data_IF_178413850080
#
_entry.id   IF_178413850080
#
_cell.length_a   1.000
_cell.length_b   1.000
_cell.length_c   1.000
_cell.angle_alpha   90.00
_cell.angle_beta   90.00
_cell.angle_gamma   90.00
#
_symmetry.space_group_name_H-M   'P 1'
#
loop_
_entity.id
_entity.type
_entity.pdbx_description
1 polymer ?
#
# COMPACT_ATOMS: atom_id res chain seq x y z
N UNK A 1 23.42 9.99 12.70
CA UNK A 1 21.90 10.57 12.69
C UNK A 1 21.35 9.71 13.39
N UNK A 2 20.30 10.33 13.77
CA UNK A 2 18.84 9.48 13.92
C UNK A 2 17.60 9.53 13.31
N UNK A 3 17.03 8.26 12.87
CA UNK A 3 16.66 7.59 12.25
C UNK A 3 15.24 8.35 12.98
N UNK A 4 14.08 8.73 12.14
CA UNK A 4 12.97 9.35 12.66
C UNK A 4 12.03 7.84 12.08
N UNK A 5 11.32 7.32 12.99
CA UNK A 5 10.28 5.99 12.30
C UNK A 5 8.87 6.69 12.73
N UNK A 6 7.77 6.32 11.78
CA UNK A 6 6.55 6.99 11.65
C UNK A 6 5.43 5.68 11.97
N UNK A 7 4.78 5.02 13.10
CA UNK A 7 3.76 4.20 13.27
C UNK A 7 2.63 4.52 12.67
N UNK A 8 1.69 4.20 12.47
CA UNK A 8 0.78 4.28 11.69
C UNK A 8 -0.38 2.92 12.08
N UNK A 9 -1.55 3.68 12.87
CA UNK A 9 -2.62 2.57 13.20
C UNK A 9 -3.84 3.16 12.55
N UNK A 10 -4.67 1.85 11.91
CA UNK A 10 -6.49 2.51 11.85
C UNK A 10 -7.54 1.86 13.05
N UNK A 11 -6.99 1.23 13.99
CA UNK A 11 -7.19 0.09 15.10
C UNK A 11 -7.78 1.76 16.00
N UNK A 12 -8.90 0.91 16.63
CA UNK A 12 -9.46 1.59 17.92
C UNK A 12 -8.47 1.46 18.95
N UNK A 13 -8.63 2.81 19.81
CA UNK A 13 -7.54 2.83 21.26
C UNK A 13 -7.51 1.12 21.60
N UNK A 14 -6.84 1.21 22.28
CA UNK A 14 -5.78 -0.08 23.20
C UNK A 14 -6.52 -1.30 22.22
N UNK A 15 -6.20 -1.61 21.25
CA UNK A 15 -6.64 -2.65 20.16
C UNK A 15 -5.32 -3.48 20.05
N UNK A 16 -5.69 -4.50 19.78
CA UNK A 16 -4.12 -5.57 19.30
C UNK A 16 -3.27 -4.99 18.21
N UNK A 17 -4.01 -4.03 17.31
CA UNK A 17 -2.83 -3.46 16.24
C UNK A 17 -2.47 -2.47 17.01
N UNK A 18 -3.05 -1.92 17.76
CA UNK A 18 -2.76 -0.96 18.47
C UNK A 18 -1.47 -0.73 19.38
N UNK A 19 -1.14 -2.14 20.41
CA UNK A 19 -0.50 -2.37 21.09
C UNK A 19 0.50 -3.03 20.12
N UNK A 20 0.52 -4.37 19.26
CA UNK A 20 1.59 -4.59 18.25
C UNK A 20 2.67 -3.46 18.16
N UNK A 21 2.01 -2.55 16.91
CA UNK A 21 2.49 -1.25 16.63
C UNK A 21 2.64 -0.76 17.53
N UNK A 22 2.59 -0.56 18.79
CA UNK A 22 4.21 0.64 20.06
C UNK A 22 4.65 -0.33 20.45
N UNK A 23 4.47 -2.02 20.50
CA UNK A 23 5.88 -2.52 20.88
C UNK A 23 6.90 -2.63 19.71
N UNK A 24 6.29 -2.52 18.25
CA UNK A 24 7.68 -2.62 17.60
C UNK A 24 8.31 -0.69 17.22
N UNK A 25 7.33 0.32 17.58
CA UNK A 25 8.14 1.55 17.55
C UNK A 25 8.97 0.95 19.10
N UNK A 26 8.37 0.91 19.88
CA UNK A 26 9.28 0.73 21.13
C UNK A 26 11.19 -0.21 21.10
N UNK A 27 10.73 -1.07 20.25
CA UNK A 27 12.30 -1.32 19.69
C UNK A 27 12.77 -0.99 18.75
N UNK A 28 12.45 -0.24 18.03
CA UNK A 28 12.71 1.08 17.30
C UNK A 28 13.69 2.40 18.15
N UNK A 29 13.15 3.08 19.37
CA UNK A 29 13.33 3.76 20.21
C UNK A 29 14.63 3.25 20.99
N UNK A 30 14.25 2.11 21.39
CA UNK A 30 15.16 1.50 22.35
C UNK A 30 16.61 1.10 21.54
N UNK A 31 16.93 1.33 19.84
CA UNK A 31 17.89 1.54 19.22
C UNK A 31 17.84 3.07 18.64
N UNK A 32 17.44 4.04 19.18
CA UNK A 32 17.89 5.48 19.28
C UNK A 32 17.25 5.56 17.68
N UNK A 33 16.36 5.49 17.90
CA UNK A 33 15.55 6.43 16.44
C UNK A 33 14.40 7.24 17.12
N UNK A 34 14.13 8.72 16.56
CA UNK A 34 12.99 9.33 16.79
C UNK A 34 11.68 8.40 16.18
N UNK A 35 10.84 7.86 17.25
CA UNK A 35 9.27 7.52 17.21
C UNK A 35 8.48 8.86 17.22
N UNK A 36 7.50 8.23 16.20
CA UNK A 36 6.12 9.20 16.38
C UNK A 36 5.00 7.84 15.67
N UNK A 37 3.74 8.11 16.55
CA UNK A 37 2.47 7.74 16.39
C UNK A 37 1.47 8.07 15.80
N UNK A 38 0.59 7.59 15.16
CA UNK A 38 -0.65 8.14 14.64
C UNK A 38 -1.63 7.20 14.55
N UNK A 39 -2.76 7.32 14.82
CA UNK A 39 -4.36 6.43 14.77
C UNK A 39 -5.04 7.81 13.87
N UNK A 40 -5.21 6.61 12.53
CA UNK A 40 -5.98 7.19 11.37
C UNK A 40 -7.34 7.87 12.20
N UNK A 41 -8.40 6.80 13.46
CA UNK A 41 -9.12 7.51 13.63
C UNK A 41 -9.41 8.70 14.55
N UNK A 42 -8.28 9.43 14.65
CA UNK A 42 -8.48 10.80 15.47
C UNK A 42 -7.90 12.05 14.74
N UNK A 43 -8.35 11.94 12.93
CA UNK A 43 -8.18 12.93 12.14
C UNK A 43 -9.11 12.26 10.69
N UNK A 44 -9.53 13.57 10.12
CA UNK A 44 -10.71 13.58 9.66
C UNK A 44 -9.87 13.51 8.38
N UNK A 45 -10.12 12.22 7.70
CA UNK A 45 -9.73 11.94 6.71
C UNK A 45 -11.00 11.36 5.68
N UNK A 46 -11.36 12.09 4.23
CA UNK A 46 -12.05 12.06 3.22
C UNK A 46 -11.67 10.78 2.55
N UNK A 47 -13.13 10.15 1.72
CA UNK A 47 -12.78 9.19 0.73
C UNK A 47 -12.42 10.27 -0.40
N UNK A 48 -12.08 9.12 -1.12
CA UNK A 48 -11.42 9.74 -2.32
C UNK A 48 -12.72 10.36 -3.32
N UNK A 49 -12.97 11.26 -4.14
CA UNK A 49 -13.98 11.42 -4.65
C UNK A 49 -13.98 11.29 -5.87
N UNK A 50 -12.94 10.27 -6.87
CA UNK A 50 -12.79 10.05 -8.29
C UNK A 50 -12.68 10.89 -9.55
N UNK A 51 -12.37 12.38 -8.24
CA UNK A 51 -12.30 13.04 -9.55
C UNK A 51 -11.56 13.70 -10.18
N UNK A 52 -10.49 12.44 -10.56
CA UNK A 52 -9.48 12.56 -11.51
C UNK A 52 -8.42 13.66 -11.92
N UNK A 53 -8.59 15.08 -10.79
CA UNK A 53 -7.65 16.12 -10.87
C UNK A 53 -6.14 15.54 -10.41
N UNK A 54 -5.62 14.81 -10.06
CA UNK A 54 -4.52 14.39 -9.91
C UNK A 54 -3.83 13.49 -10.77
N UNK A 55 -4.78 12.62 -11.67
CA UNK A 55 -4.06 12.22 -12.89
C UNK A 55 -4.20 13.29 -13.67
N UNK A 56 -4.84 13.92 -14.04
CA UNK A 56 -4.99 14.98 -14.86
C UNK A 56 -3.57 16.05 -14.79
N UNK A 57 -3.13 16.05 -13.79
CA UNK A 57 -2.60 17.00 -13.00
C UNK A 57 -0.86 16.01 -13.66
N UNK A 58 -0.82 14.58 -13.00
CA UNK A 58 0.55 14.10 -13.78
C UNK A 58 0.60 13.74 -15.32
N UNK A 59 -0.93 13.99 -16.18
CA UNK A 59 -0.47 13.84 -17.70
C UNK A 59 -0.01 15.37 -18.13
N UNK A 60 -0.10 16.45 -17.33
CA UNK A 60 -0.16 17.77 -17.70
C UNK A 60 1.45 18.12 -16.78
N UNK A 61 2.10 17.53 -16.07
CA UNK A 61 3.40 17.34 -15.31
C UNK A 61 3.33 18.66 -14.72
N UNK A 62 2.36 18.56 -13.76
CA UNK A 62 2.11 19.53 -12.67
C UNK A 62 1.45 18.86 -11.59
N UNK A 63 2.02 19.22 -10.22
CA UNK A 63 1.46 18.68 -8.90
C UNK A 63 0.39 19.83 -8.48
N UNK A 64 -0.69 19.08 -9.00
CA UNK A 64 -2.06 19.99 -8.49
C UNK A 64 -2.62 19.25 -6.55
N UNK A 65 -2.01 18.29 -6.16
CA UNK A 65 -2.46 17.46 -5.12
C UNK A 65 -3.73 17.03 -4.91
N UNK A 66 -4.27 16.75 -3.99
CA UNK A 66 -5.89 16.36 -3.57
C UNK A 66 -6.63 17.43 -3.62
N UNK A 67 -7.99 17.39 -4.60
CA UNK A 67 -8.45 18.45 -4.40
C UNK A 67 -9.14 18.61 -2.90
N UNK A 68 -9.43 17.51 -2.41
CA UNK A 68 -9.65 17.24 -0.69
C UNK A 68 -8.79 17.89 0.12
N UNK A 69 -7.53 18.63 0.13
CA UNK A 69 -6.47 18.73 0.76
C UNK A 69 -6.78 19.85 1.93
N UNK A 70 -7.65 20.40 1.70
CA UNK A 70 -8.06 21.87 1.98
C UNK A 70 -9.43 21.56 3.33
N UNK A 71 -9.71 20.48 2.96
CA UNK A 71 -11.07 19.80 3.91
C UNK A 71 -10.70 19.02 5.06
N UNK A 72 -9.77 18.07 4.97
CA UNK A 72 -9.58 17.30 5.96
C UNK A 72 -7.80 17.25 6.20
N UNK A 73 -7.27 16.21 6.92
CA UNK A 73 -6.30 16.23 7.67
C UNK A 73 -5.34 15.62 6.91
N UNK A 74 -5.26 14.82 5.71
CA UNK A 74 -4.85 13.84 5.26
C UNK A 74 -3.75 14.73 4.81
N UNK A 75 -3.49 15.99 4.17
CA UNK A 75 -2.39 16.62 3.53
C UNK A 75 -0.72 16.56 4.80
N UNK A 76 -1.35 16.68 5.50
CA UNK A 76 -0.06 17.14 6.81
C UNK A 76 0.30 15.82 7.32
N UNK A 77 -0.82 14.64 7.39
CA UNK A 77 0.00 13.49 7.71
C UNK A 77 0.93 13.01 6.23
N UNK A 78 0.68 13.55 5.10
CA UNK A 78 1.60 12.77 4.08
C UNK A 78 2.96 13.89 3.74
N UNK A 79 2.71 14.74 4.29
CA UNK A 79 4.30 15.65 4.49
C UNK A 79 4.98 15.26 5.81
N UNK A 80 4.05 14.52 6.58
CA UNK A 80 5.10 13.89 7.66
C UNK A 80 5.22 12.60 7.18
N UNK A 81 4.86 11.42 6.66
CA UNK A 81 5.22 10.95 6.15
C UNK A 81 6.19 10.49 4.64
N UNK A 82 5.96 11.53 4.00
CA UNK A 82 6.96 11.62 2.88
C UNK A 82 8.52 11.87 3.86
N UNK A 83 8.45 12.63 4.62
CA UNK A 83 9.65 12.83 5.40
C UNK A 83 10.39 11.86 6.38
N UNK A 84 9.70 10.78 6.82
CA UNK A 84 10.45 9.68 7.87
C UNK A 84 11.31 8.91 6.70
N UNK A 85 11.81 8.15 7.84
CA UNK A 85 13.04 7.28 7.46
C UNK A 85 12.58 5.57 7.43
N UNK A 86 11.53 5.15 8.09
CA UNK A 86 10.92 4.36 8.32
C UNK A 86 9.37 4.21 8.29
N UNK A 87 8.37 4.11 8.12
CA UNK A 87 6.90 3.58 8.58
C UNK A 87 6.58 2.36 9.10
N UNK A 88 5.78 1.94 10.00
CA UNK A 88 5.41 1.02 10.40
C UNK A 88 3.93 0.93 10.71
N UNK A 89 2.70 0.65 9.74
CA UNK A 89 1.67 0.42 9.70
C UNK A 89 0.93 -1.07 10.55
N UNK A 90 0.09 -0.75 11.37
CA UNK A 90 -0.71 -1.67 12.06
C UNK A 90 -2.40 -1.64 11.60
N UNK A 91 -2.73 -2.32 11.31
CA UNK A 91 -3.88 -2.06 11.15
C UNK A 91 -4.89 -3.60 11.29
N UNK A 92 -6.35 -3.64 11.86
CA UNK A 92 -7.07 -4.78 11.91
C UNK A 92 -7.81 -5.14 10.61
N UNK A 93 -8.02 -6.06 10.83
CA UNK A 93 -8.85 -6.98 9.28
C UNK A 93 -10.08 -6.96 9.71
N UNK A 94 -10.91 -6.25 8.64
CA UNK A 94 -12.22 -6.49 8.54
C UNK A 94 -13.00 -7.03 7.23
N UNK A 95 -13.22 -8.03 7.22
CA UNK A 95 -13.94 -8.49 6.01
C UNK A 95 -12.86 -9.00 5.00
N UNK A 96 -11.82 -9.54 5.51
CA UNK A 96 -10.61 -9.86 4.59
C UNK A 96 -9.62 -9.18 4.24
N UNK A 97 -10.17 -7.56 4.26
CA UNK A 97 -9.65 -6.59 4.05
C UNK A 97 -8.58 -5.88 5.15
N UNK A 98 -7.95 -4.72 5.16
CA UNK A 98 -7.85 -3.93 6.00
C UNK A 98 -8.77 -2.86 5.99
N UNK A 99 -9.06 -2.07 7.24
CA UNK A 99 -10.28 -1.74 7.83
C UNK A 99 -10.79 -0.54 6.76
N UNK A 100 -11.50 -0.21 6.89
CA UNK A 100 -12.01 0.82 5.96
C UNK A 100 -11.14 2.31 6.06
N UNK A 101 -11.16 2.40 7.45
CA UNK A 101 -10.26 3.74 7.88
C UNK A 101 -8.82 3.35 7.34
N UNK A 102 -8.36 2.38 7.19
CA UNK A 102 -6.72 2.68 6.25
C UNK A 102 -7.49 2.84 4.81
N UNK A 103 -8.26 2.35 4.44
CA UNK A 103 -8.86 1.92 3.16
C UNK A 103 -8.81 3.50 2.30
N UNK A 104 -9.88 4.75 3.27
CA UNK A 104 -9.88 5.85 3.18
C UNK A 104 -8.34 6.52 3.28
N UNK A 105 -7.90 6.27 3.67
CA UNK A 105 -6.58 7.07 3.63
C UNK A 105 -6.02 6.68 2.69
N UNK A 106 -5.56 5.39 2.23
CA UNK A 106 -4.74 4.69 1.43
C UNK A 106 -5.32 5.34 -0.21
N UNK A 107 -6.62 5.26 -0.63
CA UNK A 107 -7.28 5.19 -1.81
C UNK A 107 -7.13 7.06 -2.55
N UNK A 108 -6.49 7.96 -1.92
CA UNK A 108 -5.70 9.11 -1.73
C UNK A 108 -4.43 9.17 -2.19
N UNK A 109 -3.61 8.27 -2.30
CA UNK A 109 -2.17 8.35 -2.32
C UNK A 109 -1.25 8.44 -3.28
N UNK A 110 -2.44 8.33 -4.52
CA UNK A 110 -2.03 8.59 -6.13
C UNK A 110 -1.90 10.28 -5.95
N UNK A 111 -2.56 11.29 -5.42
CA UNK A 111 -2.03 12.71 -5.39
C UNK A 111 -1.29 12.94 -4.86
N UNK A 112 0.09 12.07 -4.08
CA UNK A 112 1.25 12.14 -3.47
C UNK A 112 2.27 11.13 -3.66
N UNK A 113 2.26 10.63 -5.05
CA UNK A 113 2.76 9.70 -5.71
C UNK A 113 4.18 9.92 -5.74
N UNK A 114 5.39 9.55 -5.23
CA UNK A 114 7.00 10.04 -4.68
C UNK A 114 7.42 9.98 -6.57
N UNK A 115 7.04 8.94 -7.06
CA UNK A 115 7.82 8.87 -8.16
C UNK A 115 7.84 10.14 -9.03
N UNK A 116 6.56 10.91 -9.70
CA UNK A 116 6.44 11.64 -10.02
C UNK A 116 6.06 13.23 -9.34
N UNK A 117 6.18 12.76 -8.09
CA UNK A 117 7.08 13.81 -6.93
C UNK A 117 8.52 14.39 -7.37
N UNK A 118 8.88 13.72 -7.01
CA UNK A 118 10.64 13.41 -7.98
C UNK A 118 10.78 13.98 -9.02
N UNK A 119 10.03 13.39 -10.08
CA UNK A 119 10.35 13.79 -11.31
C UNK A 119 9.85 15.24 -11.75
N UNK A 120 9.01 15.90 -11.29
CA UNK A 120 9.00 17.42 -11.33
C UNK A 120 9.75 17.89 -10.26
N UNK A 121 10.70 17.31 -9.19
CA UNK A 121 11.46 18.38 -8.63
C UNK A 121 10.68 18.91 -7.16
N UNK A 122 9.28 18.24 -6.89
CA UNK A 122 8.77 18.48 -5.80
C UNK A 122 8.85 18.17 -4.82
N UNK A 123 9.65 16.77 -4.53
CA UNK A 123 10.20 16.14 -3.34
C UNK A 123 11.99 16.03 -3.51
N UNK A 124 12.54 15.37 -3.02
CA UNK A 124 13.75 14.56 -3.24
C UNK A 124 13.96 13.42 -2.80
N UNK A 125 14.36 12.34 -3.75
CA UNK A 125 14.39 11.22 -3.28
C UNK A 125 15.14 11.01 -1.73
N UNK A 126 14.27 9.63 -1.67
CA UNK A 126 14.54 9.23 -0.04
C UNK A 126 14.31 7.84 -0.33
N UNK A 127 15.24 6.96 0.05
CA UNK A 127 15.52 5.42 0.00
C UNK A 127 14.42 5.44 1.84
N UNK A 128 13.49 4.97 1.74
CA UNK A 128 12.43 4.76 3.18
C UNK A 128 12.34 3.01 3.00
N UNK A 129 11.88 2.61 4.43
CA UNK A 129 11.67 0.93 4.89
C UNK A 129 10.15 1.27 5.24
N UNK A 130 9.30 -0.06 5.13
CA UNK A 130 8.29 0.02 5.89
C UNK A 130 8.17 -1.58 6.43
N UNK A 131 7.42 -1.47 7.63
CA UNK A 131 6.88 -3.16 8.18
C UNK A 131 6.03 -3.06 8.39
N UNK A 132 5.10 -3.88 7.98
CA UNK A 132 3.80 -4.13 7.72
C UNK A 132 2.91 -5.22 9.00
N UNK A 133 1.96 -5.16 9.97
CA UNK A 133 1.32 -5.80 10.66
C UNK A 133 -0.42 -5.63 10.15
N UNK A 134 -1.06 -6.31 10.06
CA UNK A 134 -2.06 -6.75 9.85
C UNK A 134 -2.50 -7.79 11.02
N UNK A 135 -4.06 -7.61 11.57
CA UNK A 135 -4.22 -8.31 13.45
C UNK A 135 -6.17 -8.68 12.94
N UNK A 136 -6.21 -9.71 13.27
CA UNK A 136 -7.79 -10.39 12.85
C UNK A 136 -7.93 -11.78 13.82
N UNK A 137 -9.38 -11.82 14.06
CA UNK A 137 -9.81 -12.70 14.69
C UNK A 137 -9.64 -14.43 14.58
N UNK A 138 -9.84 -14.17 13.29
CA UNK A 138 -10.16 -15.68 12.80
C UNK A 138 -7.97 -16.34 12.38
N UNK A 139 -8.06 -17.38 11.47
CA UNK A 139 -7.00 -17.78 10.75
C UNK A 139 -6.56 -17.13 9.35
N UNK A 140 -5.78 -17.22 8.96
CA UNK A 140 -5.00 -16.86 8.22
C UNK A 140 -6.20 -16.36 6.89
N UNK A 141 -6.82 -17.81 6.28
CA UNK A 141 -7.91 -17.42 5.55
C UNK A 141 -9.01 -16.22 5.41
N UNK A 142 -9.53 -16.07 6.85
CA UNK A 142 -10.11 -14.67 7.13
C UNK A 142 -9.26 -13.52 7.26
N UNK A 143 -8.52 -13.31 6.69
CA UNK A 143 -6.70 -12.07 6.57
C UNK A 143 -6.68 -12.20 5.04
N UNK A 144 -7.07 -12.56 3.98
CA UNK A 144 -6.25 -13.76 3.00
C UNK A 144 -6.16 -11.72 1.98
N UNK A 145 -6.53 -10.78 1.99
CA UNK A 145 -6.02 -9.80 1.22
C UNK A 145 -5.68 -8.47 2.35
N UNK A 146 -5.53 -8.62 3.42
CA UNK A 146 -5.27 -8.08 4.54
C UNK A 146 -4.02 -6.81 4.28
N UNK A 147 -2.89 -8.21 4.65
CA UNK A 147 -1.71 -6.97 4.55
C UNK A 147 -1.02 -7.04 2.75
N UNK A 148 -2.08 -7.75 1.77
CA UNK A 148 -2.15 -6.77 0.34
C UNK A 148 -2.46 -5.53 0.23
N UNK A 149 -3.35 -4.97 1.08
CA UNK A 149 -3.99 -3.90 0.76
C UNK A 149 -3.60 -3.15 1.66
N UNK A 150 -2.50 -3.56 2.62
CA UNK A 150 -1.66 -2.50 3.10
C UNK A 150 -0.51 -2.64 2.34
N UNK A 151 0.06 -3.30 2.20
CA UNK A 151 0.92 -3.36 1.13
C UNK A 151 1.33 -2.29 -0.16
N UNK A 152 0.00 -2.21 -0.61
CA UNK A 152 0.22 -1.50 -2.08
C UNK A 152 -0.19 0.10 -1.40
N UNK A 153 -0.15 0.77 -0.19
CA UNK A 153 0.03 1.97 0.18
C UNK A 153 1.66 2.42 0.25
N UNK A 154 2.41 1.17 0.00
CA UNK A 154 3.78 1.14 0.65
C UNK A 154 4.55 2.01 -0.80
N UNK A 155 4.00 1.36 -1.81
CA UNK A 155 5.24 1.53 -3.20
C UNK A 155 5.00 2.89 -3.87
N UNK A 156 3.70 3.14 -3.46
CA UNK A 156 3.21 4.56 -3.74
C UNK A 156 4.21 5.66 -3.71
N UNK A 157 4.23 5.60 -2.56
CA UNK A 157 5.22 6.18 -1.59
C UNK A 157 6.50 5.92 -1.39
N UNK A 158 7.21 5.34 -1.96
CA UNK A 158 8.59 4.24 -2.16
C UNK A 158 9.08 4.07 -1.02
N UNK A 159 8.50 3.32 0.38
CA UNK A 159 8.20 2.42 1.48
C UNK A 159 8.76 1.02 0.58
N UNK A 160 10.14 0.73 0.73
CA UNK A 160 10.55 -0.56 0.39
C UNK A 160 10.48 -1.35 1.91
N UNK A 161 9.36 -2.25 1.37
CA UNK A 161 8.81 -3.17 2.31
C UNK A 161 9.86 -4.75 2.73
N UNK A 162 10.04 -4.56 4.42
CA UNK A 162 11.21 -5.48 4.65
C UNK A 162 10.54 -6.42 5.90
N UNK A 163 9.64 -5.69 6.01
CA UNK A 163 8.94 -7.11 7.19
C UNK A 163 7.85 -6.94 7.06
N UNK A 164 6.80 -8.17 7.07
CA UNK A 164 5.30 -8.12 7.15
C UNK A 164 5.05 -9.37 8.10
N UNK A 165 3.83 -8.73 9.49
CA UNK A 165 3.25 -9.89 10.20
C UNK A 165 2.20 -10.48 10.39
N UNK A 166 1.41 -11.25 10.42
CA UNK A 166 0.10 -11.46 10.20
C UNK A 166 -0.86 -12.11 11.58
N UNK A 167 -0.74 -11.11 12.70
CA UNK A 167 -1.16 -11.50 13.88
C UNK A 167 -2.63 -11.88 13.93
N UNK A 168 -3.22 -13.25 14.38
CA UNK A 168 -4.44 -14.23 13.76
C UNK A 168 -4.48 -14.72 15.43
N UNK A 169 -6.02 -15.11 14.90
CA UNK A 169 -6.81 -15.73 16.45
C UNK A 169 -6.45 -14.73 17.71
N UNK A 170 -6.60 -13.42 17.22
CA UNK A 170 -6.66 -12.72 18.29
C UNK A 170 -7.67 -11.64 18.43
N UNK A 171 -9.37 -12.37 18.34
CA UNK A 171 -10.69 -11.58 18.51
C UNK A 171 -11.01 -10.53 19.21
N UNK A 172 -10.58 -10.42 20.36
CA UNK A 172 -11.05 -9.52 21.79
C UNK A 172 -9.99 -8.58 21.63
N UNK A 173 -10.30 -7.45 22.14
CA UNK A 173 -9.51 -6.15 22.22
C UNK A 173 -8.18 -6.77 23.75
N UNK A 174 -6.88 -6.27 23.09
CA UNK A 174 -5.65 -6.80 24.18
C UNK A 174 -5.90 -8.17 24.26
N UNK A 175 -6.15 -8.88 23.84
CA UNK A 175 -5.64 -10.58 23.40
C UNK A 175 -4.49 -10.78 23.40
N UNK A 176 -3.83 -9.65 21.97
CA UNK A 176 -2.39 -10.13 21.79
C UNK A 176 -1.92 -10.32 23.14
N UNK A 177 -1.82 -9.52 24.31
CA UNK A 177 -1.02 -9.87 26.00
C UNK A 177 -1.63 -11.14 26.17
N UNK A 178 -1.78 -12.17 25.83
CA UNK A 178 -2.06 -13.55 25.89
C UNK A 178 -0.91 -14.23 25.36
N UNK A 179 -0.38 -13.92 24.34
CA UNK A 179 0.89 -14.34 23.78
C UNK A 179 2.09 -13.91 23.48
N UNK A 180 3.16 -13.88 24.29
CA UNK A 180 4.32 -13.34 24.15
C UNK A 180 5.06 -13.62 23.37
N UNK A 181 4.88 -14.78 22.38
CA UNK A 181 5.16 -15.02 20.60
C UNK A 181 4.82 -13.70 20.00
N UNK A 182 3.57 -13.40 19.99
CA UNK A 182 2.79 -12.17 19.11
C UNK A 182 4.18 -10.84 19.69
N UNK A 183 3.43 -10.38 20.84
CA UNK A 183 4.61 -9.40 21.55
C UNK A 183 6.28 -9.35 20.90
N UNK A 184 6.82 -10.42 21.07
CA UNK A 184 8.26 -10.55 20.61
C UNK A 184 8.14 -10.65 18.88
N UNK A 185 7.01 -11.19 18.15
CA UNK A 185 7.10 -11.01 16.95
C UNK A 185 7.40 -9.37 16.47
N UNK A 186 6.13 -8.68 17.18
CA UNK A 186 6.45 -7.09 17.31
C UNK A 186 7.69 -6.47 17.28
N UNK A 187 8.06 -6.76 17.96
CA UNK A 187 9.28 -6.22 18.88
C UNK A 187 10.16 -6.81 17.26
N UNK A 188 10.73 -8.03 17.49
CA UNK A 188 11.03 -8.23 16.34
C UNK A 188 11.15 -7.29 14.96
N UNK A 189 9.86 -7.05 14.45
CA UNK A 189 9.85 -5.85 13.56
C UNK A 189 10.04 -4.86 13.62
N UNK A 190 10.04 -4.15 14.66
CA UNK A 190 11.21 -2.86 14.76
C UNK A 190 12.60 -2.90 14.95
N UNK A 191 13.36 -4.05 15.25
CA UNK A 191 14.61 -4.17 15.13
C UNK A 191 15.24 -5.11 13.78
N UNK A 192 14.06 -5.82 13.09
CA UNK A 192 14.46 -5.16 11.28
C UNK A 192 14.40 -4.60 10.58
N UNK A 193 13.52 -3.15 10.97
CA UNK A 193 13.12 -1.62 10.80
C UNK A 193 14.91 -1.11 10.84
N UNK A 194 15.09 -0.99 11.83
CA UNK A 194 16.32 -0.48 12.42
C UNK A 194 17.81 -1.25 11.72
N UNK A 195 17.75 -2.08 11.69
CA UNK A 195 18.79 -3.39 11.21
C UNK A 195 19.09 -2.93 9.66
N UNK A 196 17.74 -2.91 8.82
CA UNK A 196 17.49 -2.54 7.33
C UNK A 196 17.90 -1.07 6.93
N UNK A 197 17.35 0.36 8.48
CA UNK A 197 18.06 1.31 8.34
C UNK A 197 19.48 1.43 8.42
N UNK A 198 20.26 1.01 8.66
CA UNK A 198 21.75 0.75 9.34
C UNK A 198 22.31 -0.04 7.73
N UNK A 199 21.45 -0.60 7.11
CA UNK A 199 21.89 -1.27 5.94
C UNK A 199 22.06 -0.32 4.37
N UNK A 200 22.98 -0.39 4.13
CA UNK A 200 22.91 0.78 2.47
C UNK A 200 21.59 0.41 1.76
N UNK A 201 21.10 0.86 1.17
CA UNK A 201 19.54 1.11 0.33
C UNK A 201 20.10 0.09 -0.60
N UNK A 202 20.71 -0.46 -1.56
CA UNK A 202 21.08 -1.33 -2.16
C UNK A 202 21.03 -2.74 -1.76
N UNK A 203 21.37 -2.76 -0.45
CA UNK A 203 22.09 -3.96 0.19
C UNK A 203 20.74 -4.31 0.95
N UNK A 204 19.78 -3.84 1.19
CA UNK A 204 18.85 -4.22 2.11
C UNK A 204 17.48 -5.34 1.50
N UNK A 205 17.54 -5.93 2.31
CA UNK A 205 16.90 -7.26 1.96
C UNK A 205 15.23 -7.75 2.62
N UNK A 206 14.81 -8.82 2.20
CA UNK A 206 13.96 -8.57 3.18
C UNK A 206 14.53 -9.54 4.52
N UNK A 207 13.26 -9.44 6.19
CA UNK A 207 13.59 -9.83 6.85
C UNK A 207 12.93 -10.36 7.91
N UNK A 208 11.51 -10.48 7.17
CA UNK A 208 10.07 -11.16 7.37
C UNK A 208 10.61 -12.77 7.08
N UNK A 209 9.83 -13.55 7.79
CA UNK A 209 9.31 -14.44 7.83
C UNK A 209 9.71 -15.29 5.69
N UNK A 210 10.31 -16.37 5.37
CA UNK A 210 10.89 -16.45 4.13
C UNK A 210 9.20 -17.07 3.56
N UNK A 211 8.64 -18.13 3.83
CA UNK A 211 7.34 -18.28 3.28
C UNK A 211 6.23 -17.21 3.35
N UNK A 212 6.38 -16.22 4.04
CA UNK A 212 4.99 -15.48 4.15
C UNK A 212 4.26 -15.35 2.80
N UNK A 213 4.74 -15.48 1.65
CA UNK A 213 3.29 -15.44 0.13
C UNK A 213 4.20 -15.93 -1.05
N UNK A 214 3.47 -15.87 -1.96
CA UNK A 214 3.65 -16.76 -3.06
C UNK A 214 4.97 -15.58 -3.62
N UNK A 215 4.98 -14.75 -4.13
CA UNK A 215 5.88 -13.81 -4.73
C UNK A 215 7.38 -13.79 -3.95
N UNK A 216 8.61 -14.33 -4.55
CA UNK A 216 9.91 -14.00 -4.04
C UNK A 216 10.28 -12.62 -4.08
N UNK A 217 9.79 -11.49 -4.91
CA UNK A 217 9.58 -10.16 -4.40
C UNK A 217 9.56 -9.52 -3.65
N UNK A 218 7.87 -9.31 -3.67
CA UNK A 218 7.41 -8.66 -2.55
C UNK A 218 6.67 -9.31 -1.37
N UNK A 219 6.96 -10.68 -1.13
CA UNK A 219 6.34 -11.68 -0.65
C UNK A 219 4.76 -11.65 -0.23
N UNK A 220 4.22 -11.17 -0.94
CA UNK A 220 2.47 -11.22 -1.43
C UNK A 220 1.96 -12.99 -1.82
N UNK A 221 0.96 -12.74 -1.16
CA UNK A 221 0.12 -14.32 -1.39
C UNK A 221 -1.29 -14.02 -2.62
N UNK A 222 -1.07 -12.76 -3.43
CA UNK A 222 -2.03 -12.24 -4.43
C UNK A 222 -1.31 -12.47 -5.63
N UNK A 223 -1.44 -13.47 -6.25
CA UNK A 223 -1.55 -14.40 -7.46
C UNK A 223 -2.87 -14.11 -8.79
N UNK A 224 -2.08 -13.52 -9.77
CA UNK A 224 -3.22 -13.59 -10.89
C UNK A 224 -3.30 -14.27 -11.90
N UNK A 225 -4.24 -14.22 -13.29
CA UNK A 225 -3.77 -14.65 -14.10
C UNK A 225 -3.73 -13.68 -14.99
N UNK A 226 -2.27 -13.41 -15.93
CA UNK A 226 -1.95 -11.99 -16.35
C UNK A 226 -2.65 -11.70 -17.63
N UNK A 227 -2.97 -10.22 -18.05
CA UNK A 227 -3.34 -10.11 -19.19
C UNK A 227 -2.45 -9.17 -20.01
N UNK A 228 -3.13 -9.47 -21.20
CA UNK A 228 -2.10 -8.06 -22.05
C UNK A 228 -2.00 -6.67 -21.60
N UNK A 229 -0.76 -5.91 -21.50
CA UNK A 229 -0.73 -5.02 -21.16
C UNK A 229 -0.67 -3.70 -22.45
N UNK A 230 -0.98 -3.02 -21.95
CA UNK A 230 -1.16 -1.15 -22.99
C UNK A 230 0.09 -1.49 -23.50
N UNK A 231 1.25 -2.06 -23.31
CA UNK A 231 2.82 -1.83 -24.08
C UNK A 231 3.15 -3.29 -24.53
N UNK A 232 1.75 -4.50 -24.54
CA UNK A 232 1.93 -5.41 -25.24
C UNK A 232 2.85 -6.51 -24.93
N UNK A 233 3.36 -6.67 -22.99
CA UNK A 233 3.58 -7.53 -22.73
C UNK A 233 2.58 -8.46 -22.07
N UNK A 234 2.96 -9.22 -21.78
CA UNK A 234 1.94 -10.51 -21.10
C UNK A 234 2.44 -11.12 -20.34
N UNK A 235 2.20 -11.71 -19.16
CA UNK A 235 3.01 -12.63 -18.28
C UNK A 235 1.26 -13.86 -17.81
N UNK A 236 1.60 -15.03 -17.93
CA UNK A 236 1.34 -16.24 -17.68
C UNK A 236 0.57 -15.83 -15.86
N UNK A 237 0.85 -15.34 -15.50
CA UNK A 237 0.80 -15.35 -13.81
C UNK A 237 1.59 -13.59 -13.33
N UNK A 238 0.55 -13.34 -12.70
CA UNK A 238 1.28 -12.23 -12.12
C UNK A 238 0.84 -11.90 -10.97
N UNK A 239 1.82 -10.62 -9.94
CA UNK A 239 1.61 -10.60 -8.50
C UNK A 239 1.09 -9.05 -8.83
N UNK A 240 -0.48 -9.11 -8.37
CA UNK A 240 -1.25 -8.36 -7.94
C UNK A 240 -0.83 -7.16 -7.00
N UNK A 241 0.46 -6.94 -6.18
CA UNK A 241 0.42 -6.07 -5.62
C UNK A 241 2.26 -5.45 -6.32
N UNK A 242 2.88 -5.93 -6.44
CA UNK A 242 4.28 -6.00 -7.19
C UNK A 242 3.99 -5.10 -8.79
N UNK A 243 3.55 -6.49 -9.21
CA UNK A 243 3.40 -6.35 -10.86
C UNK A 243 4.51 -7.38 -11.85
N UNK A 244 4.85 -8.26 -10.91
CA UNK A 244 5.95 -9.31 -11.07
C UNK A 244 5.63 -10.05 -12.18
N UNK A 245 5.46 -10.30 -13.14
CA UNK A 245 5.29 -11.75 -14.13
C UNK A 245 5.89 -12.68 -14.27
N UNK A 246 5.50 -13.76 -14.51
CA UNK A 246 6.46 -14.94 -13.80
C UNK A 246 5.16 -16.43 -14.20
N UNK A 247 5.51 -17.55 -14.53
CA UNK A 247 4.89 -18.77 -14.34
C UNK A 247 4.61 -19.27 -12.81
N UNK A 248 3.81 -20.17 -12.89
CA UNK A 248 3.87 -21.12 -11.74
C UNK A 248 4.52 -22.50 -12.23
N UNK A 249 5.28 -22.97 -11.23
CA UNK A 249 5.79 -23.97 -11.48
C UNK A 249 5.96 -25.14 -10.65
N UNK A 250 6.11 -26.69 -11.02
CA UNK A 250 5.98 -27.54 -9.83
C UNK A 250 7.79 -27.79 -9.20
N UNK A 251 7.91 -27.93 -8.17
CA UNK A 251 9.29 -28.19 -7.01
C UNK A 251 9.14 -29.95 -7.29
N UNK A 252 10.79 -30.14 -7.12
CA UNK A 252 10.69 -31.70 -6.93
C UNK A 252 10.37 -32.42 -5.92
N UNK A 253 9.75 -31.70 -4.77
CA UNK A 253 9.29 -32.39 -4.11
C UNK A 253 7.15 -32.22 -4.18
N UNK A 254 7.09 -31.73 -5.34
CA UNK A 254 5.64 -31.61 -6.31
C UNK A 254 4.86 -30.23 -5.39
N UNK A 255 5.69 -29.48 -4.50
CA UNK A 255 4.64 -27.85 -4.32
C UNK A 255 4.54 -27.15 -5.93
N UNK A 256 4.09 -26.07 -5.45
CA UNK A 256 4.21 -25.32 -6.64
C UNK A 256 5.02 -24.13 -5.77
N UNK A 257 5.88 -23.07 -6.55
CA UNK A 257 6.26 -21.59 -6.58
C UNK A 257 5.88 -21.14 -8.13
N UNK A 258 5.61 -19.80 -7.50
CA UNK A 258 5.69 -18.77 -8.68
C UNK A 258 7.35 -18.45 -8.88
N UNK A 259 7.08 -18.44 -9.96
CA UNK A 259 8.85 -17.64 -10.79
C UNK A 259 8.87 -17.01 -11.64
N UNK A 260 9.59 -16.06 -11.15
CA UNK A 260 9.36 -14.42 -12.21
C UNK A 260 10.19 -15.12 -13.40
N UNK A 261 9.49 -14.54 -14.39
CA UNK A 261 10.56 -14.45 -15.81
C UNK A 261 11.40 -13.59 -16.16
N UNK A 262 11.82 -13.67 -17.11
CA UNK A 262 13.24 -12.42 -18.11
C UNK A 262 11.98 -11.50 -18.00
N UNK A 263 12.26 -10.20 -17.38
CA UNK A 263 11.42 -9.02 -18.12
C UNK A 263 10.43 -8.67 -16.80
N UNK A 264 10.30 -9.88 -16.18
CA UNK A 264 9.04 -10.48 -15.38
C UNK A 264 8.79 -9.02 -14.15
N UNK A 265 9.84 -8.25 -14.09
CA UNK A 265 9.83 -7.32 -12.80
C UNK A 265 10.01 -5.71 -14.20
N UNK A 266 9.75 -5.73 -15.29
CA UNK A 266 9.51 -4.82 -15.97
C UNK A 266 8.28 -3.82 -15.80
N UNK A 267 7.86 -4.19 -14.60
CA UNK A 267 6.70 -3.22 -14.34
C UNK A 267 6.36 -3.46 -12.80
N UNK A 268 7.65 -3.46 -12.16
CA UNK A 268 8.05 -3.89 -10.82
C UNK A 268 7.30 -2.22 -10.51
N UNK A 269 6.30 -2.59 -9.41
CA UNK A 269 5.52 -1.15 -8.61
C UNK A 269 5.99 -0.63 -7.89
N UNK A 270 7.10 -1.40 -7.12
CA UNK A 270 7.94 -1.29 -6.17
C UNK A 270 9.68 -0.85 -6.21
N UNK A 271 9.58 -0.42 -7.71
CA UNK A 271 10.92 0.42 -7.90
C UNK A 271 10.32 1.53 -8.77
N UNK A 272 11.40 2.66 -8.57
CA UNK A 272 10.94 3.99 -9.02
C UNK A 272 10.78 4.11 -11.13
N UNK A 273 11.44 3.14 -11.85
CA UNK A 273 11.20 2.59 -13.35
C UNK A 273 10.16 2.15 -13.17
N UNK A 274 9.08 1.43 -12.40
CA UNK A 274 7.59 0.27 -12.38
C UNK A 274 6.89 1.60 -12.49
N UNK A 275 6.93 2.63 -11.49
CA UNK A 275 6.19 3.55 -11.46
C UNK A 275 6.10 4.55 -12.20
N UNK A 276 7.62 4.91 -12.87
CA UNK A 276 7.43 5.61 -14.15
C UNK A 276 6.76 5.16 -15.14
N UNK A 277 6.73 3.61 -15.51
CA UNK A 277 6.36 3.31 -16.42
C UNK A 277 4.26 3.54 -16.35
N UNK A 278 3.89 3.26 -15.01
CA UNK A 278 2.66 3.26 -14.60
C UNK A 278 2.12 4.96 -15.04
N UNK A 279 3.43 6.13 -14.63
CA UNK A 279 2.95 7.51 -14.91
C UNK A 279 2.49 7.33 -16.74
N UNK A 280 3.34 7.17 -17.48
CA UNK A 280 3.23 6.92 -19.01
C UNK A 280 1.80 5.73 -19.56
N UNK A 281 1.38 4.80 -18.65
CA UNK A 281 0.54 4.08 -19.08
C UNK A 281 -0.62 5.08 -19.02
N UNK A 282 -0.67 5.70 -17.43
CA UNK A 282 -1.69 6.83 -17.06
C UNK A 282 -1.73 8.07 -18.67
N UNK A 283 -0.88 8.59 -19.03
CA UNK A 283 -1.06 9.43 -20.35
C UNK A 283 -1.26 8.11 -21.32
N UNK A 284 -1.27 7.39 -21.43
CA UNK A 284 -1.67 6.75 -22.59
C UNK A 284 -3.13 6.28 -22.82
N UNK A 285 -3.42 6.15 -21.42
CA UNK A 285 -5.12 5.83 -21.11
C UNK A 285 -5.88 6.48 -20.96
N UNK A 286 -5.99 7.62 -20.55
CA UNK A 286 -6.14 8.67 -20.20
C UNK A 286 -6.21 9.92 -20.94
N UNK A 287 -4.71 9.82 -21.40
CA UNK A 287 -4.42 11.45 -22.57
C UNK A 287 -4.99 11.26 -23.49
N UNK A 288 -5.82 10.28 -24.00
CA UNK A 288 -5.89 9.90 -25.62
C UNK A 288 -7.36 9.98 -25.30
N UNK A 289 -8.01 9.44 -23.82
CA UNK A 289 -9.60 9.77 -24.07
C UNK A 289 -10.41 11.52 -24.19
N UNK A 290 -9.28 12.27 -24.19
CA UNK A 290 -9.78 13.69 -23.68
C UNK A 290 -9.33 14.55 -25.00
N UNK A 291 -9.70 13.74 -26.20
CA UNK A 291 -10.09 14.80 -27.25
C UNK A 291 -11.18 14.97 -27.65
N UNK A 292 -11.62 16.13 -28.91
CA UNK A 292 -13.17 16.23 -29.00
C UNK A 292 -13.68 15.79 -29.74
N UNK A 293 -13.61 14.47 -30.13
CA UNK A 293 -14.12 13.41 -31.08
C UNK A 293 -14.70 12.76 -29.83
N UNK A 294 -13.84 11.90 -28.98
CA UNK A 294 -13.92 11.43 -27.45
C UNK A 294 -15.16 11.89 -26.81
N UNK A 295 -15.27 13.10 -26.63
CA UNK A 295 -15.93 13.83 -25.62
C UNK A 295 -17.36 14.06 -26.42
N UNK A 296 -17.38 13.95 -27.58
CA UNK A 296 -18.71 14.16 -28.73
C UNK A 296 -19.79 13.02 -28.27
N UNK A 297 -18.91 11.95 -28.79
CA UNK A 297 -19.38 10.41 -28.81
C UNK A 297 -19.71 10.05 -27.03
N UNK A 298 -19.09 10.38 -26.57
CA UNK A 298 -19.64 10.00 -24.99
C UNK A 298 -20.49 11.17 -24.53
N UNK A 299 -20.65 12.49 -24.81
CA UNK A 299 -21.59 13.33 -24.85
C UNK A 299 -23.20 12.89 -25.34
N UNK A 300 -23.16 11.97 -26.25
CA UNK A 300 -24.39 12.00 -27.29
C UNK A 300 -24.73 10.48 -26.72
N UNK A 301 -23.74 9.75 -26.51
CA UNK A 301 -23.99 8.27 -25.95
C UNK A 301 -24.56 8.51 -24.08
N UNK A 302 -23.99 9.46 -23.57
CA UNK A 302 -24.62 9.50 -21.81
C UNK A 302 -26.13 9.92 -21.84
N UNK A 303 -26.25 10.97 -22.62
CA UNK A 303 -27.42 10.95 -22.50
C UNK A 303 -28.86 10.00 -22.58
N UNK A 304 -28.55 9.03 -22.96
CA UNK A 304 -29.73 7.59 -22.49
C UNK A 304 -29.22 7.82 -21.29
N UNK A 305 -28.46 7.56 -20.08
CA UNK A 305 -28.03 7.19 -19.37
C UNK A 305 -28.82 8.44 -18.19
N UNK A 306 -28.65 9.77 -18.53
CA UNK A 306 -28.83 11.41 -17.91
C UNK A 306 -30.68 10.66 -17.31
N UNK A 307 -31.29 9.99 -18.33
CA UNK A 307 -32.85 10.29 -17.93
C UNK A 307 -33.06 9.07 -17.57
N UNK A 308 -32.22 7.67 -17.56
CA UNK A 308 -32.65 6.83 -16.78
C UNK A 308 -32.36 7.14 -15.36
N UNK A 309 -33.96 7.04 -14.37
CA UNK A 309 -33.97 7.10 -12.95
C UNK A 309 -34.21 5.31 -12.63
N UNK A 310 -33.84 5.02 -11.28
CA UNK A 310 -34.25 3.49 -10.57
C UNK A 310 -34.79 4.22 -9.53
N UNK A 311 -35.90 3.73 -8.88
CA UNK A 311 -36.13 4.10 -7.70
C UNK A 311 -35.30 4.06 -6.44
N UNK A 312 -34.64 3.98 -5.58
CA UNK A 312 -33.97 4.07 -4.41
C UNK A 312 -34.59 2.87 -3.68
N UNK A 313 -34.14 2.94 -2.45
CA UNK A 313 -35.12 1.91 -1.09
C UNK A 313 -34.91 3.42 -0.17
N UNK A 314 -36.08 3.26 0.41
CA UNK A 314 -36.66 4.12 1.96
C UNK A 314 -36.05 3.64 2.85
N UNK A 315 -35.64 4.23 3.53
CA UNK A 315 -34.72 3.90 5.04
C UNK A 315 -35.94 4.75 6.03
N UNK A 316 -36.50 4.15 6.44
CA UNK A 316 -37.30 4.94 7.85
C UNK A 316 -35.65 4.85 9.23
N UNK A 317 -36.09 6.02 9.46
CA UNK A 317 -34.64 6.44 10.45
C UNK A 317 -35.42 6.37 11.69
#
# INVERSE_FOLDING_TARGET
MSFTVLGITAGRKDSNSEILLKEALLACEEQGAHVRMINLRDYNIMECSGCTACTQGMINGKNVGCTLSKKDDKEEIMKVMLNVDALIVSAPTYDLTATATYLKFMHRNLAYESAFLELIGAIEHKDRVAGLISVGGSTRSWQSMALESIQATCFTNDFKVVDMYLATRVPAPKQCLLHDDMIQRAHKMGENIMKSLNTPAKERAWMGEENMGWCPHCHSNALILGEMQWDGVCFPVECQVCGAGGNLEKTEDGKWKFVIQEDGLSRDRTSVEGREKHLREIEHTQGGFYTEENLAIVKEKFAKYKELKFPGIEIKK
#
